data_IF_443863655806
#
_entry.id   IF_443863655806
#
_cell.length_a   1.000
_cell.length_b   1.000
_cell.length_c   1.000
_cell.angle_alpha   90.00
_cell.angle_beta   90.00
_cell.angle_gamma   90.00
#
_symmetry.space_group_name_H-M   'P 1'
#
loop_
_entity.id
_entity.type
_entity.pdbx_description
1 polymer ?
#
# COMPACT_ATOMS: atom_id res chain seq x y z
N UNK A 1 -10.65 -1.05 15.49
CA UNK A 1 -9.72 -0.08 16.06
C UNK A 1 -10.08 1.12 14.98
N UNK A 2 -10.42 1.97 15.94
CA UNK A 2 -10.37 3.66 15.54
C UNK A 2 -9.07 4.06 14.95
N UNK A 3 -8.89 4.70 13.71
CA UNK A 3 -7.49 5.26 13.10
C UNK A 3 -7.36 6.47 14.19
N UNK A 4 -6.04 6.51 14.07
CA UNK A 4 -4.84 7.28 14.99
C UNK A 4 -5.16 8.50 14.29
N UNK A 5 -5.72 9.46 14.74
CA UNK A 5 -6.08 11.40 13.77
C UNK A 5 -5.29 12.05 13.89
N UNK A 6 -4.47 12.38 13.26
CA UNK A 6 -3.27 13.69 14.05
C UNK A 6 -3.67 14.78 13.01
N UNK A 7 -3.84 15.67 14.39
CA UNK A 7 -3.81 17.33 13.69
C UNK A 7 -2.49 17.36 13.66
N UNK A 8 -2.48 18.39 12.34
CA UNK A 8 -0.94 19.29 12.02
C UNK A 8 -0.96 20.52 12.07
N UNK A 9 0.21 21.01 12.38
CA UNK A 9 0.45 22.63 12.72
C UNK A 9 1.78 22.89 12.10
N UNK A 10 1.78 23.05 10.37
CA UNK A 10 2.81 23.32 9.22
C UNK A 10 3.11 24.84 9.17
N UNK A 11 4.06 24.89 9.71
CA UNK A 11 4.20 26.74 9.83
C UNK A 11 5.91 26.50 8.56
N UNK A 12 4.93 27.79 7.25
CA UNK A 12 5.65 27.85 6.48
C UNK A 12 7.28 27.78 6.21
N UNK A 13 8.55 27.32 6.08
CA UNK A 13 9.79 27.44 5.71
C UNK A 13 9.84 26.20 5.05
N UNK A 14 10.88 26.59 3.80
CA UNK A 14 11.63 25.14 3.12
C UNK A 14 12.02 24.42 4.29
N UNK A 15 11.59 22.99 3.90
CA UNK A 15 12.43 21.74 4.41
C UNK A 15 11.28 20.61 4.48
N UNK A 16 12.24 19.45 4.92
CA UNK A 16 11.20 18.28 5.08
C UNK A 16 10.93 18.33 6.17
N UNK A 17 9.76 18.15 7.46
CA UNK A 17 9.42 17.93 8.83
C UNK A 17 8.82 16.77 8.96
N UNK A 18 9.48 16.17 10.45
CA UNK A 18 9.49 14.95 10.88
C UNK A 18 7.98 15.37 12.12
N UNK A 19 7.26 14.64 11.66
CA UNK A 19 6.04 15.32 12.81
C UNK A 19 5.20 14.24 13.66
N UNK A 20 5.72 12.81 13.62
CA UNK A 20 5.57 11.77 14.85
C UNK A 20 6.41 10.17 14.56
N UNK A 21 7.14 10.59 15.98
CA UNK A 21 7.73 9.37 16.49
C UNK A 21 6.80 8.81 17.07
N UNK A 22 6.13 7.27 17.54
CA UNK A 22 5.46 6.49 18.39
C UNK A 22 6.06 5.12 18.56
N UNK A 23 6.57 5.12 19.87
CA UNK A 23 7.04 3.42 20.19
C UNK A 23 6.24 1.99 19.96
N UNK A 24 5.16 2.07 19.21
CA UNK A 24 4.21 0.85 19.63
C UNK A 24 3.41 0.78 17.90
N UNK A 25 3.93 1.28 17.01
CA UNK A 25 3.32 0.84 15.70
C UNK A 25 2.77 -0.12 15.05
N UNK A 26 2.79 -1.27 15.57
CA UNK A 26 2.53 -2.74 15.02
C UNK A 26 1.43 -3.02 15.00
N UNK A 27 0.22 -1.58 15.93
CA UNK A 27 -1.01 -1.65 15.58
C UNK A 27 -1.77 -0.58 14.57
N UNK A 28 -1.30 0.15 14.39
CA UNK A 28 -1.45 1.40 13.06
C UNK A 28 -1.45 0.81 11.89
N UNK A 29 -3.13 0.45 11.76
CA UNK A 29 -3.33 -0.35 10.45
C UNK A 29 -3.95 1.03 9.70
N UNK A 30 -4.48 2.03 10.41
CA UNK A 30 -4.78 3.56 9.06
C UNK A 30 -4.45 4.37 10.35
N UNK A 31 -4.17 5.54 9.53
CA UNK A 31 -3.70 6.69 9.88
C UNK A 31 -4.14 8.30 9.22
N UNK A 32 -4.95 9.27 9.96
CA UNK A 32 -5.07 10.26 8.92
C UNK A 32 -4.80 11.65 9.49
N UNK A 33 -4.60 12.09 8.28
CA UNK A 33 -3.48 13.73 7.92
C UNK A 33 -5.40 14.34 8.34
N UNK A 34 -5.63 15.62 8.69
CA UNK A 34 -7.05 16.35 9.29
C UNK A 34 -6.51 17.90 9.00
N UNK A 35 -7.17 18.75 8.51
CA UNK A 35 -7.41 19.90 7.97
C UNK A 35 -7.28 20.38 9.17
N UNK A 36 -6.78 21.69 9.63
CA UNK A 36 -7.83 22.70 10.14
C UNK A 36 -6.25 23.86 9.97
N UNK A 37 -5.46 23.53 9.45
CA UNK A 37 -3.87 24.72 9.63
C UNK A 37 -2.82 24.70 8.85
N UNK A 38 -3.42 24.28 6.76
CA UNK A 38 -2.59 24.69 5.73
C UNK A 38 -3.68 25.87 5.35
N UNK A 39 -2.76 26.84 6.00
CA UNK A 39 -3.25 28.39 5.03
C UNK A 39 -2.80 28.61 4.00
N UNK A 40 -3.26 28.18 2.44
CA UNK A 40 -3.09 28.07 1.43
C UNK A 40 -3.48 29.61 0.82
N UNK A 41 -2.94 30.37 0.96
CA UNK A 41 -3.30 31.65 0.12
C UNK A 41 -2.34 31.07 -0.91
N UNK A 42 -3.07 31.00 -1.87
CA UNK A 42 -2.44 31.48 -3.54
C UNK A 42 -2.10 30.50 -4.46
N UNK A 43 -1.52 29.04 -3.60
CA UNK A 43 -0.59 28.41 -4.94
C UNK A 43 -1.07 26.64 -4.40
N UNK A 44 -1.38 25.91 -5.81
CA UNK A 44 -2.42 24.87 -5.61
C UNK A 44 -0.67 24.07 -5.13
N UNK A 45 -1.13 23.15 -3.88
CA UNK A 45 0.25 23.26 -3.26
C UNK A 45 -0.08 21.35 -3.23
N UNK A 46 0.42 20.09 -4.38
CA UNK A 46 0.59 19.09 -3.86
C UNK A 46 1.88 18.18 -2.62
N UNK A 47 1.46 17.93 -1.76
CA UNK A 47 2.21 17.57 -0.73
C UNK A 47 2.13 16.15 -0.62
N UNK A 48 3.53 15.95 -0.69
CA UNK A 48 3.96 14.46 -1.01
C UNK A 48 4.00 13.64 0.49
N UNK A 49 3.33 12.78 1.37
CA UNK A 49 3.63 12.18 2.72
C UNK A 49 4.64 10.97 2.55
N UNK A 50 5.53 10.71 3.03
CA UNK A 50 6.45 9.79 3.50
C UNK A 50 6.18 8.75 4.61
N UNK A 51 6.28 7.51 5.08
CA UNK A 51 6.19 6.71 6.00
C UNK A 51 8.43 5.85 5.69
N UNK A 52 8.54 6.26 7.26
CA UNK A 52 9.54 5.63 7.61
C UNK A 52 9.76 4.24 8.96
N UNK A 53 9.79 3.09 8.43
CA UNK A 53 9.65 1.88 9.90
C UNK A 53 10.93 2.10 10.54
N UNK A 54 10.87 1.80 11.93
CA UNK A 54 12.05 1.43 12.82
C UNK A 54 12.66 0.65 12.21
N UNK A 55 13.81 0.85 11.79
CA UNK A 55 14.86 -0.37 12.07
C UNK A 55 16.13 -0.36 12.90
N UNK A 56 16.45 -1.06 13.80
CA UNK A 56 17.40 -1.29 14.82
C UNK A 56 19.04 -1.40 14.01
N UNK A 57 19.26 -1.57 12.76
CA UNK A 57 20.18 -1.49 11.67
C UNK A 57 20.34 -0.93 10.82
N UNK A 58 19.58 -0.15 10.57
CA UNK A 58 19.64 1.42 9.23
C UNK A 58 19.16 2.61 9.98
N UNK A 59 19.64 3.23 8.88
CA UNK A 59 18.70 4.38 8.85
C UNK A 59 17.35 4.58 8.77
N UNK A 60 17.00 5.62 9.30
CA UNK A 60 14.85 5.42 8.32
C UNK A 60 15.23 5.11 6.69
N UNK A 61 14.74 4.09 6.30
CA UNK A 61 14.10 4.10 4.76
C UNK A 61 13.15 4.67 4.42
N UNK A 62 12.63 5.68 3.76
CA UNK A 62 11.37 6.49 3.07
C UNK A 62 10.71 6.31 2.51
N UNK A 63 9.40 5.29 2.53
CA UNK A 63 8.96 5.07 1.28
C UNK A 63 7.32 6.14 1.27
N UNK A 64 7.23 6.50 0.01
CA UNK A 64 5.84 7.21 -0.16
C UNK A 64 4.33 6.82 -0.35
N UNK A 65 3.80 7.24 0.75
CA UNK A 65 2.11 6.79 0.88
C UNK A 65 1.40 7.60 0.04
N UNK A 66 2.03 8.66 -0.56
CA UNK A 66 0.70 9.30 -1.21
C UNK A 66 0.38 10.55 -1.22
N UNK A 67 -0.29 11.61 -2.16
CA UNK A 67 -0.13 13.10 -1.86
C UNK A 67 -1.35 13.64 -1.46
N UNK A 68 -1.31 14.33 -0.87
CA UNK A 68 -2.46 15.47 -0.43
C UNK A 68 -2.49 17.11 -1.06
N UNK A 69 -3.68 17.40 -1.14
CA UNK A 69 -3.98 18.09 -2.00
C UNK A 69 -5.00 19.43 -1.89
N UNK A 70 -5.19 20.60 -2.23
CA UNK A 70 -6.41 21.58 -2.11
C UNK A 70 -7.85 20.90 -2.06
N UNK A 71 -7.88 20.06 -3.47
CA UNK A 71 -9.05 19.39 -3.38
C UNK A 71 -9.54 18.05 -2.36
N UNK A 72 -8.21 17.59 -2.29
CA UNK A 72 -8.28 16.37 -0.99
C UNK A 72 -7.13 16.61 -0.34
N UNK A 73 -7.71 17.34 1.22
CA UNK A 73 -7.16 17.84 2.19
C UNK A 73 -6.79 16.83 3.15
N UNK A 74 -7.51 15.13 2.68
CA UNK A 74 -7.04 14.58 3.70
C UNK A 74 -7.21 13.16 3.22
N UNK A 75 -6.31 12.01 4.03
CA UNK A 75 -6.58 10.68 3.03
C UNK A 75 -6.10 10.15 4.57
N UNK A 76 -6.37 8.94 4.43
CA UNK A 76 -5.94 7.65 4.80
C UNK A 76 -4.93 6.68 4.36
N UNK A 77 -4.01 6.16 4.61
CA UNK A 77 -2.64 5.24 4.05
C UNK A 77 -2.71 3.90 5.27
N UNK A 78 -3.22 2.89 4.83
CA UNK A 78 -3.01 1.41 5.30
C UNK A 78 -1.06 0.79 5.09
N UNK A 79 -0.83 0.91 6.39
CA UNK A 79 0.47 0.90 6.52
C UNK A 79 1.15 -0.81 6.60
N UNK A 80 0.01 -1.64 6.94
CA UNK A 80 0.40 -2.63 7.58
C UNK A 80 0.53 -3.61 5.88
N UNK A 81 1.88 -4.14 5.50
CA UNK A 81 2.16 -4.65 4.44
C UNK A 81 3.17 -3.99 3.25
N UNK A 82 3.38 -2.41 3.78
CA UNK A 82 4.59 -1.74 3.15
C UNK A 82 6.09 -2.90 3.49
N UNK A 83 6.61 -2.96 2.57
CA UNK A 83 7.76 -3.78 2.18
C UNK A 83 8.84 -2.81 3.87
N UNK A 84 9.10 -3.87 4.71
CA UNK A 84 10.14 -2.92 5.94
C UNK A 84 11.74 -3.14 4.93
N UNK A 85 12.20 -3.79 4.39
CA UNK A 85 13.57 -3.79 3.45
C UNK A 85 13.77 -3.56 2.06
N UNK A 86 14.79 -2.83 1.52
CA UNK A 86 15.55 -3.06 0.63
C UNK A 86 15.29 -3.16 -0.73
N UNK A 87 14.34 -3.87 -1.09
CA UNK A 87 13.78 -3.71 -2.47
C UNK A 87 12.92 -3.12 -3.62
N UNK A 88 12.83 -1.60 -3.37
CA UNK A 88 11.87 -0.67 -3.72
C UNK A 88 13.09 -0.10 -3.95
N UNK A 89 13.49 0.21 -5.15
CA UNK A 89 14.46 1.11 -5.57
C UNK A 89 14.63 2.31 -4.44
N UNK A 90 15.29 2.19 -3.59
CA UNK A 90 15.41 3.42 -2.52
C UNK A 90 15.76 5.13 -3.25
N UNK A 91 14.44 5.83 -2.85
CA UNK A 91 14.52 7.11 -3.39
C UNK A 91 16.21 8.02 -3.06
N UNK A 92 17.03 7.68 -3.11
CA UNK A 92 18.27 8.12 -3.07
C UNK A 92 18.52 8.15 -4.70
N UNK A 93 17.96 7.31 -5.37
CA UNK A 93 17.74 7.74 -7.13
C UNK A 93 16.85 9.08 -7.66
N UNK A 94 16.09 9.43 -7.25
CA UNK A 94 14.95 10.49 -6.68
C UNK A 94 15.23 11.53 -6.58
N UNK A 95 16.48 12.21 -6.40
CA UNK A 95 17.11 13.31 -6.07
C UNK A 95 16.26 14.32 -4.38
N UNK A 96 15.99 13.08 -3.89
CA UNK A 96 15.44 13.17 -2.40
C UNK A 96 16.85 13.43 -1.29
N UNK A 97 17.18 14.50 -1.13
CA UNK A 97 17.96 15.33 -0.11
C UNK A 97 17.54 15.84 1.01
N UNK A 98 15.63 15.88 0.95
CA UNK A 98 15.51 16.44 2.35
C UNK A 98 15.26 15.92 4.07
N UNK A 99 14.94 14.86 3.63
CA UNK A 99 15.17 14.06 5.14
C UNK A 99 16.34 13.09 5.56
N UNK A 100 17.58 14.05 5.69
CA UNK A 100 18.80 14.45 5.49
C UNK A 100 18.66 13.10 6.77
N UNK A 101 18.29 12.06 7.57
CA UNK A 101 18.34 11.35 8.94
C UNK A 101 19.00 10.27 9.12
N UNK A 102 20.47 10.76 9.20
CA UNK A 102 21.64 8.96 9.30
C UNK A 102 21.72 8.48 10.56
N UNK A 103 20.87 9.37 11.76
CA UNK A 103 20.23 8.68 12.85
C UNK A 103 19.00 7.05 12.89
N UNK A 104 19.72 6.63 13.15
CA UNK A 104 19.10 4.78 13.52
C UNK A 104 17.94 5.54 14.28
N UNK A 105 16.99 5.21 13.95
CA UNK A 105 15.46 5.32 14.71
C UNK A 105 14.71 4.36 14.93
N UNK A 106 15.06 3.93 16.50
CA UNK A 106 14.00 3.21 16.89
C UNK A 106 12.54 3.35 16.80
N UNK A 107 11.94 4.06 16.09
CA UNK A 107 11.18 4.92 16.02
C UNK A 107 10.07 4.83 14.83
N UNK A 108 9.09 4.40 14.22
CA UNK A 108 8.23 4.86 12.66
C UNK A 108 7.97 6.17 12.67
N UNK A 109 8.56 6.15 11.64
CA UNK A 109 8.13 8.29 11.25
C UNK A 109 7.25 8.55 9.84
N UNK A 110 6.81 9.41 10.36
CA UNK A 110 6.01 10.45 9.40
C UNK A 110 6.86 11.45 9.03
N UNK A 111 7.26 11.70 7.82
CA UNK A 111 7.34 12.68 6.40
C UNK A 111 6.53 13.60 6.02
N UNK A 112 7.01 15.05 5.97
CA UNK A 112 6.32 15.87 4.69
C UNK A 112 6.71 16.83 4.19
N UNK A 113 6.85 16.69 2.76
CA UNK A 113 7.98 17.22 2.16
C UNK A 113 7.24 18.34 1.50
N UNK A 114 7.79 19.75 1.15
CA UNK A 114 7.62 20.75 0.33
C UNK A 114 8.42 20.79 -1.14
N UNK A 115 7.64 20.41 -2.02
CA UNK A 115 8.22 19.88 -3.54
C UNK A 115 7.57 20.44 -4.70
N UNK A 116 8.43 20.64 -6.32
CA UNK A 116 7.43 21.46 -6.54
C UNK A 116 6.50 20.32 -7.09
N UNK A 117 5.41 21.08 -8.19
CA UNK A 117 4.27 19.89 -8.38
C UNK A 117 4.45 18.82 -9.88
N UNK A 118 5.66 19.31 -10.19
CA UNK A 118 6.22 18.50 -11.12
C UNK A 118 6.72 17.09 -10.81
N UNK A 119 7.35 17.16 -9.71
CA UNK A 119 7.76 15.79 -9.07
C UNK A 119 7.26 15.20 -8.50
N UNK A 120 6.15 15.71 -7.51
CA UNK A 120 5.57 15.20 -6.86
C UNK A 120 4.49 14.15 -8.03
N UNK A 121 3.52 15.00 -8.64
CA UNK A 121 3.34 14.03 -9.95
C UNK A 121 3.97 12.84 -10.60
N UNK A 122 5.64 13.23 -10.57
CA UNK A 122 5.89 12.29 -11.46
C UNK A 122 6.10 10.83 -10.27
N UNK A 123 5.74 11.23 -9.12
CA UNK A 123 6.60 9.95 -7.80
C UNK A 123 5.27 9.17 -7.63
N UNK A 124 4.35 10.57 -7.72
CA UNK A 124 2.64 9.85 -7.80
C UNK A 124 2.51 8.39 -8.64
N UNK A 125 2.91 8.64 -9.66
CA UNK A 125 2.50 7.84 -10.98
C UNK A 125 3.26 6.53 -10.88
N UNK A 126 4.51 6.76 -10.69
CA UNK A 126 5.67 5.70 -10.12
C UNK A 126 4.96 4.88 -9.50
N UNK A 127 4.47 5.50 -7.74
CA UNK A 127 3.89 4.89 -6.73
C UNK A 127 2.33 4.30 -7.32
N UNK A 128 1.50 4.86 -8.46
CA UNK A 128 0.42 3.70 -8.61
C UNK A 128 0.86 2.95 -9.65
N UNK A 129 1.76 3.13 -10.54
CA UNK A 129 2.35 1.57 -11.11
C UNK A 129 3.01 0.80 -10.81
N UNK A 130 3.65 0.74 -9.31
CA UNK A 130 3.88 0.04 -8.79
C UNK A 130 2.80 -0.67 -8.20
N UNK A 131 1.57 -0.23 -7.57
CA UNK A 131 0.87 -0.91 -6.86
C UNK A 131 0.02 -1.74 -8.30
N UNK A 132 -0.46 -0.88 -9.26
CA UNK A 132 -0.81 -1.83 -10.42
C UNK A 132 -0.42 -3.40 -10.74
N UNK A 133 1.23 -2.91 -10.53
CA UNK A 133 2.04 -4.45 -11.10
C UNK A 133 1.77 -4.83 -10.22
N UNK A 134 1.63 -5.30 -8.83
CA UNK A 134 1.68 -5.84 -7.89
C UNK A 134 -0.12 -6.58 -7.72
N UNK A 135 -0.89 -5.84 -8.26
CA UNK A 135 -2.34 -6.22 -8.42
C UNK A 135 -1.91 -7.04 -9.47
N UNK A 136 -1.85 -6.97 -10.61
CA UNK A 136 -1.50 -7.69 -11.98
C UNK A 136 -1.13 -9.12 -11.47
N UNK A 137 0.28 -8.78 -10.85
CA UNK A 137 0.84 -9.48 -10.44
C UNK A 137 0.17 -11.30 -9.60
N UNK A 138 -0.77 -10.46 -8.36
CA UNK A 138 -1.35 -11.23 -7.21
C UNK A 138 -2.57 -12.18 -8.56
N UNK A 139 -3.23 -11.39 -9.85
CA UNK A 139 -4.22 -11.81 -10.58
C UNK A 139 -3.57 -12.90 -11.18
N UNK A 140 -2.84 -12.72 -12.21
CA UNK A 140 -1.97 -13.91 -12.82
C UNK A 140 -1.71 -15.28 -11.93
N UNK A 141 -1.21 -14.59 -10.66
CA UNK A 141 -1.23 -15.59 -9.69
C UNK A 141 -2.15 -16.52 -9.64
N UNK A 142 -3.57 -15.73 -9.22
CA UNK A 142 -4.36 -16.48 -8.52
C UNK A 142 -5.26 -17.48 -9.91
N UNK A 143 -4.99 -17.08 -11.07
CA UNK A 143 -5.77 -17.37 -12.37
C UNK A 143 -4.78 -19.03 -12.83
N UNK A 144 -3.58 -18.35 -12.46
CA UNK A 144 -2.74 -19.88 -12.79
C UNK A 144 -3.04 -21.38 -11.85
N UNK A 145 -3.46 -20.86 -10.52
CA UNK A 145 -3.75 -21.45 -9.59
C UNK A 145 -4.76 -22.42 -9.77
N UNK A 146 -5.62 -21.77 -9.88
CA UNK A 146 -6.76 -22.30 -10.14
C UNK A 146 -7.05 -23.02 -11.28
N UNK A 147 -6.34 -22.91 -12.67
CA UNK A 147 -6.13 -23.80 -13.48
C UNK A 147 -5.54 -25.01 -13.07
N UNK A 148 -4.57 -24.50 -12.60
CA UNK A 148 -3.55 -26.28 -11.63
C UNK A 148 -4.54 -26.79 -10.71
N UNK A 149 -5.57 -26.24 -9.95
CA UNK A 149 -6.30 -26.79 -9.29
C UNK A 149 -7.64 -27.75 -10.09
N UNK A 150 -7.82 -26.89 -10.67
CA UNK A 150 -9.02 -27.54 -12.29
C UNK A 150 -8.15 -28.91 -12.73
N UNK A 151 -7.17 -28.59 -13.67
CA UNK A 151 -6.69 -29.83 -14.16
C UNK A 151 -6.06 -30.62 -13.52
N UNK A 152 -5.56 -30.82 -12.02
CA UNK A 152 -5.29 -31.94 -11.03
C UNK A 152 -7.01 -32.65 -10.71
N UNK A 153 -7.37 -31.56 -10.48
CA UNK A 153 -9.19 -32.20 -10.02
C UNK A 153 -9.85 -32.83 -11.37
N UNK A 154 -9.79 -32.14 -12.54
CA UNK A 154 -10.08 -33.51 -13.82
C UNK A 154 -9.29 -34.48 -13.65
N UNK A 155 -8.22 -34.79 -13.47
CA UNK A 155 -6.99 -36.24 -13.52
C UNK A 155 -8.64 -37.32 -12.26
N UNK A 156 -8.63 -36.86 -11.71
CA UNK A 156 -9.55 -37.98 -10.80
C UNK A 156 -10.83 -38.20 -11.17
N UNK A 157 -11.31 -37.82 -12.41
CA UNK A 157 -12.77 -38.31 -12.94
C UNK A 157 -12.51 -39.99 -12.81
N UNK A 158 -13.66 -40.04 -11.83
CA UNK A 158 -13.80 -41.77 -11.97
C UNK A 158 -15.35 -41.98 -11.82
N UNK A 159 -15.59 -43.36 -12.14
CA UNK A 159 -16.95 -43.56 -12.02
C UNK A 159 -17.10 -43.89 -10.32
N UNK A 160 -18.11 -43.31 -9.92
CA UNK A 160 -18.73 -43.21 -8.51
C UNK A 160 -18.68 -44.81 -7.97
N UNK A 161 -18.17 -45.04 -6.65
CA UNK A 161 -18.14 -46.25 -6.08
C UNK A 161 -18.91 -45.65 -4.89
N UNK A 162 -19.72 -46.97 -4.47
CA UNK A 162 -20.93 -47.10 -3.11
C UNK A 162 -20.59 -46.54 -1.74
N UNK A 163 -19.10 -46.85 -1.70
CA UNK A 163 -18.31 -45.98 -0.26
C UNK A 163 -17.49 -45.24 -0.20
N UNK A 164 -17.42 -44.20 -0.99
CA UNK A 164 -16.68 -43.11 -1.37
C UNK A 164 -17.95 -42.00 -1.47
N UNK A 165 -17.70 -40.64 -0.93
CA UNK A 165 -18.53 -39.29 -0.83
C UNK A 165 -17.56 -39.02 -2.48
N UNK A 166 -18.34 -38.60 -3.12
CA UNK A 166 -17.98 -37.85 -4.68
C UNK A 166 -18.48 -36.41 -5.04
N UNK A 167 -17.77 -35.27 -5.67
CA UNK A 167 -18.26 -34.16 -5.94
C UNK A 167 -18.48 -34.13 -7.39
N UNK A 168 -19.81 -34.30 -7.81
CA UNK A 168 -19.92 -33.83 -9.31
C UNK A 168 -19.07 -32.71 -9.79
N UNK A 169 -18.37 -33.00 -11.05
CA UNK A 169 -17.34 -32.71 -11.83
C UNK A 169 -17.98 -31.08 -12.48
N UNK A 170 -19.63 -30.96 -12.48
CA UNK A 170 -19.95 -29.65 -12.69
C UNK A 170 -19.87 -28.45 -11.56
N UNK A 171 -20.03 -29.21 -10.44
CA UNK A 171 -19.84 -28.38 -9.00
C UNK A 171 -18.57 -27.59 -8.97
N UNK A 172 -17.48 -28.48 -9.60
CA UNK A 172 -15.98 -27.53 -9.57
C UNK A 172 -16.13 -26.88 -10.57
N UNK A 173 -16.80 -27.00 -11.98
CA UNK A 173 -16.58 -25.97 -12.85
C UNK A 173 -17.45 -24.56 -12.68
N UNK A 174 -18.38 -25.06 -11.90
CA UNK A 174 -19.77 -23.39 -11.81
C UNK A 174 -18.78 -23.00 -10.48
N UNK A 175 -18.13 -23.46 -9.07
CA UNK A 175 -17.35 -22.69 -8.76
C UNK A 175 -15.84 -22.25 -9.36
N UNK A 176 -15.34 -22.49 -10.05
CA UNK A 176 -14.04 -22.17 -11.01
C UNK A 176 -14.72 -20.90 -11.17
N UNK A 177 -16.07 -20.86 -12.56
CA UNK A 177 -16.46 -19.72 -12.89
C UNK A 177 -16.84 -18.65 -12.31
N UNK A 178 -17.42 -19.19 -10.95
CA UNK A 178 -17.93 -18.32 -10.03
C UNK A 178 -16.36 -17.31 -9.57
N UNK A 179 -15.79 -18.13 -9.07
CA UNK A 179 -14.25 -17.33 -8.51
C UNK A 179 -13.90 -16.36 -9.64
N UNK A 180 -13.53 -17.25 -10.52
CA UNK A 180 -13.42 -16.02 -11.93
C UNK A 180 -13.55 -14.53 -12.12
N UNK A 181 -15.05 -14.87 -12.40
CA UNK A 181 -15.99 -13.84 -12.15
C UNK A 181 -15.65 -12.86 -11.05
N UNK A 182 -15.54 -13.38 -9.96
CA UNK A 182 -15.50 -12.34 -8.70
C UNK A 182 -14.07 -11.93 -8.75
N UNK A 183 -12.46 -12.13 -9.04
CA UNK A 183 -11.67 -12.23 -8.80
C UNK A 183 -11.21 -11.23 -10.21
N UNK A 184 -12.27 -11.05 -11.29
CA UNK A 184 -12.26 -9.65 -12.21
C UNK A 184 -12.83 -8.71 -11.68
N UNK A 185 -13.67 -9.02 -10.77
CA UNK A 185 -15.00 -7.72 -10.63
C UNK A 185 -13.47 -7.41 -9.55
N UNK A 186 -13.20 -7.62 -8.35
CA UNK A 186 -12.98 -7.46 -7.47
C UNK A 186 -11.23 -8.02 -7.09
N UNK A 187 -10.03 -8.00 -7.48
CA UNK A 187 -8.99 -8.85 -6.78
C UNK A 187 -8.84 -9.29 -5.63
N UNK A 188 -9.49 -8.32 -4.27
CA UNK A 188 -9.21 -8.45 -3.21
C UNK A 188 -10.52 -9.04 -2.83
N UNK A 189 -11.52 -10.14 -3.60
CA UNK A 189 -12.70 -10.17 -2.70
C UNK A 189 -12.68 -11.41 -1.72
N UNK A 190 -11.23 -11.87 -1.86
CA UNK A 190 -11.67 -13.20 -0.97
C UNK A 190 -11.31 -12.24 0.77
N UNK A 191 -10.77 -10.93 0.72
CA UNK A 191 -10.35 -10.45 2.25
C UNK A 191 -11.20 -10.03 3.23
N UNK A 192 -11.95 -10.11 2.82
CA UNK A 192 -13.63 -9.97 3.59
C UNK A 192 -14.57 -11.29 4.39
#
# INVERSE_FOLDING_TARGET
>A
MRPLTLHLFVNFFSGAHLFKSARNFNELRRFKIVDNLISFRTIICLIPVYFSWPDPNAPPNWQLLGVISNDKPSCIFKISGLKKNNEVPTLQQSGFMAFQQHKISHVAQIGISVETNDTVLTQSQLLSTEIAKNQTQFVEYAQKMLQSFLNYSTSFVITPTPNEAYVPMKVVEEWYKNFERKLSLNPYFWKD
#
